data_IF_822770247496
#
_entry.id   IF_822770247496
#
_cell.length_a   1.000
_cell.length_b   1.000
_cell.length_c   1.000
_cell.angle_alpha   90.00
_cell.angle_beta   90.00
_cell.angle_gamma   90.00
#
_symmetry.space_group_name_H-M   'P 1'
#
loop_
_entity.id
_entity.type
_entity.pdbx_description
1 polymer ?
#
# COMPACT_ATOMS: atom_id res chain seq x y z
N UNK A 1 -4.67 -15.43 -19.42
CA UNK A 1 -3.36 -15.10 -18.70
C UNK A 1 -2.61 -15.98 -19.16
N UNK A 2 -0.91 -15.75 -19.60
CA UNK A 2 -0.25 -16.32 -20.35
C UNK A 2 0.47 -17.32 -19.72
N UNK A 3 1.25 -18.52 -20.27
CA UNK A 3 2.20 -19.00 -19.61
C UNK A 3 3.49 -19.22 -20.74
N UNK A 4 4.40 -18.41 -19.70
CA UNK A 4 5.84 -17.84 -20.57
C UNK A 4 7.23 -18.34 -19.30
N UNK A 5 8.38 -17.94 -19.75
CA UNK A 5 9.79 -17.76 -18.63
C UNK A 5 10.34 -16.70 -19.37
N UNK A 6 10.91 -16.48 -17.59
CA UNK A 6 11.73 -15.15 -17.78
C UNK A 6 12.92 -15.36 -17.42
N UNK A 7 14.21 -14.76 -18.13
CA UNK A 7 15.47 -15.34 -17.33
C UNK A 7 16.35 -13.94 -17.28
N UNK A 8 17.05 -13.86 -16.05
CA UNK A 8 17.49 -12.93 -15.31
C UNK A 8 18.18 -13.23 -13.94
N UNK A 9 19.00 -12.30 -13.62
CA UNK A 9 18.92 -12.17 -11.96
C UNK A 9 17.59 -12.02 -11.02
N UNK A 10 17.51 -13.28 -10.26
CA UNK A 10 15.81 -13.24 -9.69
C UNK A 10 16.30 -13.08 -8.30
N UNK A 11 15.51 -12.65 -7.71
CA UNK A 11 15.37 -11.82 -6.37
C UNK A 11 13.92 -11.64 -5.54
N UNK A 12 13.75 -12.47 -4.46
CA UNK A 12 12.76 -12.38 -3.74
C UNK A 12 12.77 -12.56 -2.35
N UNK A 13 11.80 -12.54 -1.41
CA UNK A 13 11.41 -13.05 0.03
C UNK A 13 10.90 -13.59 0.35
N UNK A 14 11.98 -14.92 1.10
CA UNK A 14 11.26 -16.11 1.67
C UNK A 14 10.67 -15.87 2.69
N UNK A 15 11.33 -14.89 3.67
CA UNK A 15 10.90 -14.57 4.67
C UNK A 15 11.24 -12.74 5.17
N UNK A 16 11.03 -12.41 6.04
CA UNK A 16 11.54 -10.49 6.67
C UNK A 16 13.02 -10.86 6.50
N UNK A 17 13.75 -12.08 7.21
CA UNK A 17 14.82 -12.18 7.29
C UNK A 17 16.03 -12.13 5.85
N UNK A 18 14.98 -12.81 5.46
CA UNK A 18 16.38 -14.04 4.40
C UNK A 18 15.67 -13.75 2.83
N UNK A 19 15.91 -12.93 1.57
CA UNK A 19 15.91 -13.09 0.28
C UNK A 19 16.85 -14.62 -0.24
N UNK A 20 15.65 -14.84 -0.92
CA UNK A 20 16.34 -15.81 -2.65
C UNK A 20 16.99 -14.82 -3.10
N UNK A 21 18.42 -15.27 -3.41
CA UNK A 21 19.14 -14.77 -4.93
C UNK A 21 19.71 -15.92 -5.95
N UNK A 22 19.04 -16.00 -6.93
CA UNK A 22 18.98 -16.37 -8.16
C UNK A 22 19.93 -15.78 -9.12
N UNK A 23 21.03 -16.52 -9.48
CA UNK A 23 22.03 -15.44 -9.93
C UNK A 23 21.79 -16.29 -11.61
N UNK A 24 21.26 -15.89 -12.63
CA UNK A 24 21.38 -16.42 -14.22
C UNK A 24 20.10 -17.61 -14.44
N UNK A 25 19.17 -17.19 -14.07
CA UNK A 25 18.13 -18.27 -13.46
C UNK A 25 16.86 -18.23 -14.37
N UNK A 26 15.67 -18.89 -14.51
CA UNK A 26 14.79 -18.83 -15.13
C UNK A 26 13.44 -18.74 -13.82
N UNK A 27 12.67 -17.79 -14.03
CA UNK A 27 10.99 -17.75 -13.15
C UNK A 27 10.30 -17.98 -14.39
N UNK A 28 9.36 -19.44 -13.89
CA UNK A 28 8.29 -20.13 -14.91
C UNK A 28 7.00 -19.59 -14.48
N UNK A 29 5.93 -19.12 -15.37
CA UNK A 29 4.88 -18.72 -15.09
C UNK A 29 4.02 -19.69 -16.10
N UNK A 30 2.95 -20.16 -15.35
CA UNK A 30 1.99 -20.98 -16.07
C UNK A 30 0.67 -20.20 -15.36
N UNK A 31 -0.28 -20.24 -16.83
CA UNK A 31 -1.57 -19.20 -16.09
C UNK A 31 -1.98 -18.19 -15.08
N UNK A 32 -0.89 -17.75 -15.35
CA UNK A 32 -0.51 -16.48 -14.30
C UNK A 32 -0.03 -16.40 -13.20
N UNK A 33 0.30 -17.41 -12.79
CA UNK A 33 1.22 -18.33 -11.13
C UNK A 33 2.45 -18.78 -11.65
N UNK A 34 3.42 -18.01 -10.66
CA UNK A 34 4.55 -18.74 -10.68
C UNK A 34 4.62 -20.00 -10.58
N UNK A 35 5.06 -20.83 -11.04
CA UNK A 35 5.76 -22.20 -11.14
C UNK A 35 7.12 -22.69 -10.36
N UNK A 36 7.67 -21.82 -10.06
CA UNK A 36 8.91 -21.81 -9.51
C UNK A 36 10.23 -21.08 -10.52
N UNK A 37 11.50 -20.89 -9.63
CA UNK A 37 12.68 -20.36 -9.79
C UNK A 37 13.54 -21.63 -10.18
N UNK A 38 13.86 -21.50 -11.60
CA UNK A 38 14.91 -22.64 -11.68
C UNK A 38 16.56 -22.42 -12.15
N UNK A 39 17.70 -22.97 -11.97
CA UNK A 39 18.89 -22.43 -12.22
C UNK A 39 19.26 -22.93 -13.80
N UNK A 40 18.66 -24.52 -14.16
CA UNK A 40 18.37 -24.53 -15.81
C UNK A 40 16.64 -25.04 -16.10
N UNK A 41 16.71 -24.43 -16.61
CA UNK A 41 15.11 -24.48 -17.60
C UNK A 41 14.48 -26.41 -17.80
N UNK A 42 14.07 -26.92 -16.73
CA UNK A 42 13.33 -27.90 -16.78
C UNK A 42 12.42 -28.36 -18.09
N UNK A 43 12.90 -29.44 -18.82
CA UNK A 43 12.55 -29.91 -20.29
C UNK A 43 11.26 -29.77 -20.89
N UNK A 44 10.43 -29.89 -19.63
CA UNK A 44 8.75 -29.76 -19.17
C UNK A 44 8.63 -28.24 -20.13
N UNK A 45 9.42 -27.27 -19.57
CA UNK A 45 9.54 -26.00 -20.22
C UNK A 45 9.85 -25.31 -21.31
N UNK A 46 10.65 -26.37 -21.93
CA UNK A 46 11.47 -25.94 -23.26
C UNK A 46 10.49 -25.04 -24.32
N UNK A 47 9.20 -25.44 -24.14
CA UNK A 47 8.07 -24.79 -25.73
C UNK A 47 7.58 -23.88 -25.21
N UNK A 48 7.27 -23.00 -23.91
CA UNK A 48 7.18 -21.85 -23.26
C UNK A 48 7.81 -20.63 -24.03
N UNK A 49 7.20 -19.39 -23.83
CA UNK A 49 7.74 -18.68 -24.84
C UNK A 49 8.94 -17.85 -23.82
N UNK A 50 10.24 -18.12 -23.99
CA UNK A 50 11.03 -17.01 -23.35
C UNK A 50 11.19 -15.70 -23.53
N UNK A 51 11.41 -14.51 -22.49
CA UNK A 51 11.93 -13.85 -22.29
C UNK A 51 13.54 -13.74 -21.57
N UNK A 52 14.33 -13.18 -22.23
CA UNK A 52 15.76 -13.38 -21.66
C UNK A 52 15.81 -11.95 -21.57
N UNK A 53 16.17 -11.46 -20.54
CA UNK A 53 16.77 -10.34 -19.95
C UNK A 53 17.92 -9.94 -19.34
N UNK A 54 18.74 -11.14 -19.36
CA UNK A 54 20.02 -11.07 -19.47
C UNK A 54 20.68 -11.32 -18.24
N UNK A 55 21.53 -9.99 -17.79
CA UNK A 55 21.76 -9.44 -16.51
C UNK A 55 21.22 -8.70 -16.04
N UNK A 56 19.44 -8.30 -15.66
CA UNK A 56 18.47 -7.45 -15.53
C UNK A 56 18.28 -8.35 -14.35
N UNK A 57 17.85 -7.61 -13.03
CA UNK A 57 17.36 -7.97 -11.77
C UNK A 57 15.96 -8.40 -12.26
N UNK A 58 15.17 -9.21 -12.09
CA UNK A 58 14.03 -9.80 -11.60
C UNK A 58 13.24 -9.64 -10.42
N UNK A 59 12.42 -8.74 -10.00
CA UNK A 59 11.73 -8.54 -8.94
C UNK A 59 10.24 -9.29 -8.67
N UNK A 60 9.88 -9.92 -7.34
CA UNK A 60 8.15 -9.51 -7.26
C UNK A 60 7.55 -7.99 -7.34
N UNK A 61 6.86 -8.31 -8.16
CA UNK A 61 5.86 -6.75 -8.24
C UNK A 61 5.68 -6.46 -6.79
N UNK A 62 5.62 -5.02 -6.35
CA UNK A 62 5.21 -4.43 -5.14
C UNK A 62 4.02 -4.02 -4.78
N UNK A 63 3.80 -4.05 -3.42
CA UNK A 63 2.23 -3.64 -2.86
C UNK A 63 2.23 -2.36 -2.22
N UNK A 64 1.41 -1.45 -2.50
CA UNK A 64 1.03 -0.25 -2.12
C UNK A 64 -0.22 -0.56 -1.11
N UNK A 65 0.08 -0.63 0.40
CA UNK A 65 -1.05 -0.87 1.01
C UNK A 65 -1.89 0.54 1.53
N UNK A 66 -1.27 1.36 1.31
CA UNK A 66 -1.86 2.70 1.55
C UNK A 66 -1.67 3.80 0.66
N UNK A 67 -2.29 4.55 -0.09
CA UNK A 67 -2.38 6.05 -0.77
C UNK A 67 -3.47 6.09 -0.98
N UNK A 68 -3.60 7.97 -1.29
CA UNK A 68 -4.78 8.98 -1.87
C UNK A 68 -4.78 9.89 -3.16
N UNK A 69 -5.10 8.64 -3.98
CA UNK A 69 -5.59 8.90 -5.43
C UNK A 69 -6.32 10.18 -5.81
N UNK A 70 -7.42 10.90 -5.18
CA UNK A 70 -7.44 12.50 -5.11
C UNK A 70 -6.43 13.42 -4.45
N UNK A 71 -5.30 13.24 -3.75
CA UNK A 71 -4.07 14.01 -3.23
C UNK A 71 -2.95 13.97 -4.05
N UNK A 72 -2.68 13.25 -5.30
CA UNK A 72 -1.46 13.28 -6.27
C UNK A 72 -1.42 14.30 -6.69
N UNK A 73 -2.62 15.61 -6.71
CA UNK A 73 -2.58 17.00 -7.92
C UNK A 73 -1.03 17.82 -6.59
N UNK A 74 -1.65 17.64 -5.16
CA UNK A 74 -0.54 18.91 -4.13
C UNK A 74 0.78 17.76 -3.83
N UNK A 75 1.26 16.70 -4.43
CA UNK A 75 2.42 16.21 -3.85
C UNK A 75 3.65 17.29 -3.82
N UNK A 76 4.08 17.19 -2.25
CA UNK A 76 5.35 17.73 -2.10
C UNK A 76 4.92 19.37 -1.83
N UNK A 77 3.01 19.58 -1.71
CA UNK A 77 3.19 21.07 -0.79
C UNK A 77 2.71 20.91 0.58
N UNK A 78 3.04 21.94 1.12
CA UNK A 78 2.51 21.91 2.79
C UNK A 78 3.46 21.19 3.73
N UNK A 79 4.26 20.71 3.32
CA UNK A 79 5.45 19.52 4.06
C UNK A 79 6.16 20.26 5.19
N UNK A 80 5.84 21.43 5.32
CA UNK A 80 6.24 22.17 6.87
C UNK A 80 4.56 22.09 8.04
N UNK A 81 4.03 21.72 7.26
CA UNK A 81 2.52 21.71 8.44
C UNK A 81 2.65 20.20 9.16
N UNK A 82 1.84 20.29 10.16
CA UNK A 82 1.49 18.89 10.68
C UNK A 82 0.20 18.81 10.27
N UNK A 83 -0.20 17.33 10.86
CA UNK A 83 -1.58 16.75 10.16
C UNK A 83 -2.88 17.44 9.71
N UNK A 84 -3.07 17.65 10.65
CA UNK A 84 -4.54 18.54 11.35
C UNK A 84 -4.57 19.84 10.48
N UNK A 85 -3.22 20.73 10.29
CA UNK A 85 -3.10 22.08 9.76
C UNK A 85 -3.22 21.63 8.29
N UNK A 86 -2.62 20.68 7.71
CA UNK A 86 -1.88 19.99 6.41
C UNK A 86 -3.29 19.79 5.77
N UNK A 87 -4.17 18.61 6.66
CA UNK A 87 -5.68 18.53 6.11
C UNK A 87 -6.28 20.02 5.57
N UNK A 88 -6.35 20.44 6.49
CA UNK A 88 -7.38 21.85 6.05
C UNK A 88 -6.85 22.80 5.24
N UNK A 89 -5.51 22.78 5.07
CA UNK A 89 -4.91 23.65 4.33
C UNK A 89 -4.56 23.43 2.85
N UNK A 90 -4.54 22.10 2.69
CA UNK A 90 -4.46 21.41 1.67
C UNK A 90 -5.13 19.79 0.91
N UNK A 91 -5.40 19.36 1.76
CA UNK A 91 -6.25 17.92 1.27
C UNK A 91 -7.61 18.06 0.94
N UNK A 92 -8.64 18.92 1.71
CA UNK A 92 -9.83 18.98 1.89
C UNK A 92 -10.15 19.96 0.68
N UNK A 93 -9.23 20.80 0.66
CA UNK A 93 -9.38 21.88 -0.70
C UNK A 93 -9.07 21.25 -1.71
N UNK A 94 -8.06 20.09 -2.29
CA UNK A 94 -8.54 19.45 -3.25
C UNK A 94 -9.21 18.52 -3.26
N UNK A 95 -9.30 17.62 -2.98
CA UNK A 95 -10.31 16.47 -2.44
C UNK A 95 -11.82 16.73 -2.75
N UNK A 96 -12.10 18.05 -2.38
CA UNK A 96 -13.59 18.77 -3.03
C UNK A 96 -13.68 18.82 -4.65
N UNK A 97 -12.59 19.18 -5.16
CA UNK A 97 -12.79 19.79 -6.38
C UNK A 97 -13.22 17.96 -7.17
N UNK A 98 -13.15 17.08 -6.67
CA UNK A 98 -13.30 15.66 -7.28
C UNK A 98 -14.69 15.39 -7.30
N UNK A 99 -15.70 16.40 -6.94
CA UNK A 99 -16.98 16.40 -7.38
C UNK A 99 -16.98 17.17 -8.90
N UNK A 100 -16.21 17.53 -9.21
CA UNK A 100 -15.87 17.66 -11.12
C UNK A 100 -15.46 16.64 -11.70
N UNK A 101 -16.10 15.76 -12.67
CA UNK A 101 -16.01 14.44 -12.87
C UNK A 101 -14.80 15.22 -14.34
N UNK A 102 -14.60 16.42 -14.28
CA UNK A 102 -14.03 16.25 -15.38
C UNK A 102 -12.50 16.68 -14.74
N UNK A 103 -12.59 17.63 -13.83
CA UNK A 103 -11.01 17.26 -13.06
C UNK A 103 -10.43 16.06 -12.61
N UNK A 104 -11.45 15.20 -12.02
CA UNK A 104 -11.46 13.86 -11.74
C UNK A 104 -10.70 12.95 -12.70
N UNK A 105 -11.23 13.11 -13.58
CA UNK A 105 -10.74 12.20 -14.76
C UNK A 105 -9.18 12.80 -15.26
N UNK A 106 -8.75 14.12 -15.09
CA UNK A 106 -7.72 14.17 -15.27
C UNK A 106 -6.57 13.76 -14.40
N UNK A 107 -6.59 14.12 -13.17
CA UNK A 107 -6.39 13.80 -12.11
C UNK A 107 -6.08 12.39 -11.84
N UNK A 108 -7.18 11.96 -12.17
CA UNK A 108 -6.94 10.22 -11.87
C UNK A 108 -5.97 9.98 -12.71
N UNK A 109 -6.64 10.19 -13.99
CA UNK A 109 -5.58 9.40 -15.51
C UNK A 109 -4.30 9.84 -15.00
N UNK A 110 -3.60 10.95 -14.78
CA UNK A 110 -2.33 10.84 -14.21
C UNK A 110 -1.54 10.45 -13.18
N UNK A 111 -2.62 10.05 -12.15
CA UNK A 111 -2.43 9.42 -11.24
C UNK A 111 -1.88 7.91 -11.42
N UNK A 112 -3.06 7.34 -12.36
CA UNK A 112 -2.90 5.75 -12.35
C UNK A 112 -1.64 4.95 -13.65
N UNK A 113 -1.36 6.61 -14.35
CA UNK A 113 -0.53 6.38 -15.40
C UNK A 113 0.89 6.33 -14.75
N UNK A 114 1.15 7.42 -13.30
CA UNK A 114 2.67 6.82 -12.85
C UNK A 114 2.63 6.16 -12.06
N UNK A 115 1.23 5.25 -11.22
CA UNK A 115 1.31 4.00 -10.70
C UNK A 115 1.59 2.93 -11.38
N UNK A 116 1.26 2.87 -12.44
CA UNK A 116 1.25 2.08 -13.69
C UNK A 116 2.85 1.93 -14.20
N UNK A 117 3.58 2.88 -14.16
CA UNK A 117 4.67 3.16 -14.61
C UNK A 117 6.18 2.60 -12.86
N UNK A 118 5.53 3.06 -12.08
CA UNK A 118 6.04 2.55 -10.82
C UNK A 118 6.55 0.83 -10.93
N UNK A 119 7.36 0.68 -9.93
CA UNK A 119 7.17 -0.98 -9.37
C UNK A 119 5.70 -1.79 -8.63
N UNK A 120 5.02 -1.08 -8.35
CA UNK A 120 3.62 -1.00 -8.21
C UNK A 120 2.82 -1.84 -8.48
N UNK A 121 2.61 -3.57 -8.04
CA UNK A 121 1.43 -3.78 -9.04
C UNK A 121 0.19 -3.97 -8.60
N UNK A 122 0.56 -3.94 -7.36
CA UNK A 122 -0.74 -4.22 -6.53
C UNK A 122 -1.16 -2.75 -5.38
N UNK A 123 -2.26 -2.39 -5.34
CA UNK A 123 -2.57 -1.21 -4.44
C UNK A 123 -3.87 -1.17 -3.92
N UNK A 124 -3.71 -0.35 -2.47
CA UNK A 124 -5.05 0.01 -1.55
C UNK A 124 -5.43 1.54 -1.67
N UNK A 125 -6.01 1.68 -2.29
CA UNK A 125 -6.41 3.52 -2.75
C UNK A 125 -7.39 3.88 -1.81
N UNK A 126 -7.26 4.82 -1.27
CA UNK A 126 -8.71 6.20 -0.92
C UNK A 126 -8.84 6.92 -2.16
N UNK A 127 -10.22 6.84 -2.34
CA UNK A 127 -10.95 7.20 -3.19
C UNK A 127 -11.48 8.51 -2.66
N UNK A 128 -12.76 9.09 -3.25
CA UNK A 128 -13.01 10.58 -2.71
C UNK A 128 -14.18 10.46 -1.61
N UNK A 129 -15.45 11.45 -1.50
CA UNK A 129 -16.46 10.97 -1.41
C UNK A 129 -17.42 10.68 -2.00
N UNK A 130 -17.06 11.51 -3.20
CA UNK A 130 -18.33 11.61 -4.47
C UNK A 130 -18.05 9.77 -4.93
N UNK A 131 -19.06 9.54 -4.95
CA UNK A 131 -19.11 7.86 -5.54
C UNK A 131 -19.11 7.96 -7.23
N UNK A 132 -19.48 9.02 -7.84
CA UNK A 132 -19.29 8.41 -9.63
C UNK A 132 -17.52 8.64 -10.03
N UNK A 133 -17.01 9.85 -9.16
CA UNK A 133 -15.47 9.76 -9.39
C UNK A 133 -14.67 8.77 -8.77
N UNK A 134 -15.24 8.10 -7.27
CA UNK A 134 -14.79 6.87 -7.24
C UNK A 134 -14.86 5.78 -8.19
N UNK A 135 -15.91 5.31 -9.07
CA UNK A 135 -16.36 4.80 -10.15
C UNK A 135 -15.38 4.77 -10.86
N UNK A 136 -15.18 5.86 -11.45
CA UNK A 136 -13.80 6.74 -12.43
C UNK A 136 -12.95 6.33 -11.99
N UNK A 137 -11.99 6.59 -11.10
CA UNK A 137 -10.88 6.04 -10.33
C UNK A 137 -10.70 4.36 -10.55
N UNK A 138 -12.13 3.73 -10.07
CA UNK A 138 -12.08 2.44 -10.82
C UNK A 138 -11.91 1.23 -11.71
N UNK A 139 -12.47 2.58 -12.71
CA UNK A 139 -12.42 1.97 -14.46
C UNK A 139 -11.22 2.54 -15.03
N UNK A 140 -10.41 3.70 -14.40
CA UNK A 140 -8.81 3.63 -14.85
C UNK A 140 -8.12 2.61 -14.35
N UNK A 141 -8.61 2.37 -13.25
CA UNK A 141 -7.42 1.56 -12.08
C UNK A 141 -7.54 -0.03 -13.22
N UNK A 142 -8.93 -0.51 -13.49
CA UNK A 142 -9.10 -1.53 -13.89
C UNK A 142 -8.17 -2.04 -15.51
N UNK A 143 -8.45 -0.79 -15.86
CA UNK A 143 -7.98 -0.40 -17.36
C UNK A 143 -5.99 -0.71 -17.48
N UNK A 144 -5.78 -0.33 -16.32
CA UNK A 144 -4.55 -0.34 -16.47
C UNK A 144 -3.82 -1.41 -16.08
N UNK A 145 -4.19 -2.17 -16.00
CA UNK A 145 -4.30 -3.54 -15.69
C UNK A 145 -3.54 -4.19 -14.41
N UNK A 146 -3.05 -3.38 -13.33
CA UNK A 146 -3.00 -3.44 -11.74
C UNK A 146 -4.17 -3.90 -10.81
N UNK A 147 -3.39 -4.93 -10.16
CA UNK A 147 -4.52 -5.24 -9.25
C UNK A 147 -4.53 -4.31 -8.30
N UNK A 148 -6.18 -3.88 -7.73
CA UNK A 148 -6.16 -2.78 -6.56
C UNK A 148 -7.61 -2.87 -5.89
N UNK A 149 -7.49 -2.25 -4.52
CA UNK A 149 -8.80 -1.62 -3.34
C UNK A 149 -8.50 -1.02 -3.71
N UNK A 150 -9.96 -0.09 -3.82
CA UNK A 150 -10.25 1.44 -4.14
C UNK A 150 -11.38 1.40 -2.63
N UNK A 151 -11.55 2.25 -2.18
CA UNK A 151 -12.71 3.28 -1.37
C UNK A 151 -13.36 4.21 -1.61
N UNK A 152 -14.57 4.08 -1.73
CA UNK A 152 -15.22 5.44 -1.34
C UNK A 152 -15.10 5.62 -0.14
N UNK A 153 -14.74 7.06 0.04
CA UNK A 153 -14.22 7.82 1.93
C UNK A 153 -15.67 8.10 2.01
N UNK A 154 -15.97 7.51 3.48
CA UNK A 154 -16.97 7.64 4.27
C UNK A 154 -16.76 9.32 5.09
N UNK A 155 -17.50 10.22 5.50
CA UNK A 155 -17.07 11.59 6.43
C UNK A 155 -18.53 12.26 6.59
N UNK A 156 -19.11 11.86 7.53
CA UNK A 156 -20.35 12.74 8.46
C UNK A 156 -20.05 13.84 9.53
N UNK A 157 -18.52 13.75 10.26
CA UNK A 157 -18.13 14.56 11.13
C UNK A 157 -17.39 15.64 10.62
N UNK A 158 -16.87 16.53 11.35
CA UNK A 158 -15.50 17.31 11.75
C UNK A 158 -14.66 17.62 10.71
N UNK A 159 -15.25 17.95 9.42
CA UNK A 159 -14.87 18.13 8.27
C UNK A 159 -16.14 19.37 7.48
N UNK A 160 -15.34 20.04 5.70
CA UNK A 160 -15.68 20.92 5.28
C UNK A 160 -16.57 20.27 4.99
N UNK A 161 -17.78 21.27 4.54
CA UNK A 161 -19.42 21.13 4.10
C UNK A 161 -19.12 20.24 2.83
N UNK A 162 -18.31 20.55 1.81
CA UNK A 162 -17.87 20.02 0.49
C UNK A 162 -17.38 18.88 0.28
N UNK A 163 -17.40 17.86 1.65
CA UNK A 163 -16.83 16.81 1.58
C UNK A 163 -17.64 15.96 3.08
N UNK A 164 -18.47 16.85 3.68
CA UNK A 164 -19.45 16.26 4.26
C UNK A 164 -20.76 15.19 3.87
N UNK A 165 -20.51 14.55 4.16
CA UNK A 165 -22.22 13.08 3.87
C UNK A 165 -23.37 14.15 5.06
N UNK A 166 -24.18 14.10 4.29
CA UNK A 166 -25.84 14.94 5.14
C UNK A 166 -25.84 14.14 6.61
N UNK A 167 -25.52 12.78 6.59
CA UNK A 167 -25.31 12.07 7.78
C UNK A 167 -24.67 10.83 7.51
N UNK A 168 -24.71 9.57 8.68
CA UNK A 168 -25.01 8.56 8.74
C UNK A 168 -25.31 7.50 7.70
N UNK A 169 -27.02 8.11 7.50
CA UNK A 169 -27.46 7.09 7.02
C UNK A 169 -27.64 7.51 4.88
N UNK A 170 -27.39 8.64 4.95
CA UNK A 170 -27.15 8.95 3.41
C UNK A 170 -25.63 8.39 3.18
N UNK A 171 -24.79 8.77 4.18
CA UNK A 171 -23.45 7.72 3.74
C UNK A 171 -23.20 6.50 3.41
N UNK A 172 -24.37 5.95 4.23
CA UNK A 172 -24.42 4.23 4.44
C UNK A 172 -24.96 4.15 2.80
N UNK A 173 -26.04 4.66 2.25
CA UNK A 173 -26.56 5.06 0.90
C UNK A 173 -26.13 5.38 0.14
N UNK A 174 -25.50 5.93 0.35
CA UNK A 174 -24.48 6.14 -1.02
C UNK A 174 -23.40 5.12 -1.17
N UNK A 175 -23.02 4.80 -0.08
CA UNK A 175 -21.86 3.80 -0.33
C UNK A 175 -22.56 2.26 -0.92
N UNK A 176 -23.47 1.69 -0.30
CA UNK A 176 -24.62 1.00 -0.88
C UNK A 176 -25.04 0.70 -2.40
N UNK A 177 -25.25 2.19 -2.99
CA UNK A 177 -25.36 2.14 -4.19
C UNK A 177 -23.91 2.24 -4.92
N UNK A 178 -22.86 2.94 -4.45
CA UNK A 178 -21.47 2.58 -5.03
C UNK A 178 -20.96 1.32 -5.24
N UNK A 179 -21.55 0.43 -4.16
CA UNK A 179 -21.09 -0.96 -4.10
C UNK A 179 -21.88 -1.85 -5.58
N UNK A 180 -22.87 -1.68 -5.67
CA UNK A 180 -23.85 -2.38 -6.69
C UNK A 180 -22.82 -1.82 -8.04
N UNK A 181 -22.36 -0.68 -8.37
CA UNK A 181 -22.02 -0.37 -9.45
C UNK A 181 -20.65 -0.79 -9.58
N UNK A 182 -20.00 -1.00 -8.12
CA UNK A 182 -18.57 -1.36 -8.24
C UNK A 182 -18.48 -2.72 -8.87
N UNK A 183 -18.46 -3.08 -10.40
CA UNK A 183 -18.20 -4.75 -10.40
C UNK A 183 -16.67 -4.89 -11.36
N UNK A 184 -15.85 -4.80 -11.08
CA UNK A 184 -14.82 -5.29 -11.85
C UNK A 184 -13.38 -6.27 -11.27
N UNK A 185 -13.02 -6.90 -12.40
CA UNK A 185 -12.08 -8.21 -12.39
C UNK A 185 -10.97 -7.67 -11.49
N UNK A 186 -10.41 -7.48 -11.45
CA UNK A 186 -9.21 -6.74 -10.69
C UNK A 186 -9.52 -5.65 -9.61
N UNK A 187 -9.92 -4.55 -10.30
CA UNK A 187 -10.29 -3.48 -8.54
C UNK A 187 -11.51 -3.91 -8.27
N UNK A 188 -11.57 -3.88 -6.68
CA UNK A 188 -12.19 -4.48 -5.60
C UNK A 188 -12.62 -3.37 -4.91
N UNK A 189 -13.89 -3.24 -4.45
CA UNK A 189 -14.19 -1.96 -3.22
C UNK A 189 -13.48 -3.11 -1.78
N UNK A 190 -13.36 -1.86 -1.19
CA UNK A 190 -12.78 -1.79 0.12
C UNK A 190 -13.67 -0.40 0.94
N UNK A 191 -14.36 -0.94 2.21
CA UNK A 191 -14.78 0.33 2.95
C UNK A 191 -13.95 1.04 3.33
N UNK A 192 -14.46 2.66 3.50
CA UNK A 192 -13.36 3.21 3.66
C UNK A 192 -13.55 4.58 4.61
N UNK A 193 -13.87 4.25 6.14
CA UNK A 193 -14.31 5.16 7.03
C UNK A 193 -12.90 5.68 7.12
N UNK A 194 -12.77 7.00 7.02
CA UNK A 194 -11.85 7.90 7.07
C UNK A 194 -10.67 7.92 7.89
N UNK A 195 -11.49 8.28 8.86
CA UNK A 195 -10.90 7.80 10.45
C UNK A 195 -11.83 8.34 11.14
N UNK A 196 -11.78 8.08 12.92
CA UNK A 196 -12.77 8.14 14.03
C UNK A 196 -13.10 9.52 13.91
N UNK A 197 -12.17 10.82 13.54
CA UNK A 197 -12.79 11.84 14.05
C UNK A 197 -13.70 12.33 12.91
N UNK A 198 -14.05 12.08 11.86
CA UNK A 198 -14.47 12.57 10.64
C UNK A 198 -15.86 11.57 10.48
N UNK A 199 -15.89 9.96 10.93
CA UNK A 199 -16.69 9.42 10.83
C UNK A 199 -17.66 9.33 12.45
N UNK A 200 -19.10 9.45 12.28
CA UNK A 200 -20.17 9.41 13.75
C UNK A 200 -20.27 8.24 14.07
N UNK A 201 -20.50 8.21 15.35
CA UNK A 201 -20.57 6.59 15.80
C UNK A 201 -21.40 5.95 15.34
N UNK A 202 -22.68 6.28 14.46
CA UNK A 202 -23.73 6.25 13.75
C UNK A 202 -23.20 5.60 12.52
N UNK A 203 -22.08 5.98 11.67
CA UNK A 203 -21.77 6.06 10.44
C UNK A 203 -20.72 4.88 11.16
N UNK A 204 -19.49 4.70 11.82
CA UNK A 204 -18.81 3.82 12.02
C UNK A 204 -19.51 2.28 12.03
N UNK A 205 -20.75 2.22 13.25
CA UNK A 205 -21.22 0.91 13.05
C UNK A 205 -21.94 0.33 12.13
N UNK A 206 -22.17 1.76 11.33
CA UNK A 206 -23.24 1.45 10.19
C UNK A 206 -22.49 0.35 9.01
N UNK A 207 -20.86 1.02 8.95
CA UNK A 207 -19.72 0.80 8.20
C UNK A 207 -19.66 -0.91 8.37
N UNK A 208 -19.27 -1.27 9.55
CA UNK A 208 -19.14 -2.42 10.41
C UNK A 208 -19.86 -3.30 10.17
N UNK A 209 -21.55 -3.01 10.40
CA UNK A 209 -22.41 -3.81 9.56
C UNK A 209 -22.36 -4.34 8.50
N UNK A 210 -22.05 -3.46 7.37
CA UNK A 210 -22.08 -3.53 6.29
C UNK A 210 -21.01 -4.55 5.92
N UNK A 211 -19.61 -4.26 6.47
CA UNK A 211 -18.22 -4.84 6.03
C UNK A 211 -19.13 -6.43 6.37
N UNK A 212 -19.77 -6.58 7.81
CA UNK A 212 -19.98 -7.95 7.74
C UNK A 212 -20.71 -8.62 7.30
N UNK A 213 -22.09 -8.07 6.62
CA UNK A 213 -23.09 -8.38 6.20
C UNK A 213 -22.25 -9.10 4.42
N UNK A 214 -21.40 -8.07 3.80
CA UNK A 214 -20.83 -8.28 2.50
C UNK A 214 -19.50 -8.59 2.50
N UNK A 215 -19.09 -8.86 3.67
CA UNK A 215 -17.68 -9.87 3.83
C UNK A 215 -16.78 -8.62 2.96
N UNK A 216 -16.75 -7.56 3.52
CA UNK A 216 -15.85 -6.56 2.62
C UNK A 216 -14.66 -6.14 3.39
N UNK A 217 -13.85 -5.92 2.98
CA UNK A 217 -12.55 -5.69 3.64
C UNK A 217 -12.68 -3.81 4.16
N UNK A 218 -11.54 -3.69 5.16
CA UNK A 218 -11.99 -2.25 5.35
C UNK A 218 -9.96 -1.71 5.76
N UNK A 219 -10.33 0.15 5.19
CA UNK A 219 -8.74 0.66 5.75
C UNK A 219 -9.47 1.33 5.85
N UNK A 220 -8.56 1.95 7.31
CA UNK A 220 -8.54 3.54 7.39
C UNK A 220 -7.37 3.88 8.42
N UNK A 221 -7.11 4.99 9.05
CA UNK A 221 -6.08 5.81 9.45
C UNK A 221 -5.96 5.23 11.32
N UNK A 222 -4.71 5.01 11.86
CA UNK A 222 -5.07 4.32 12.94
C UNK A 222 -3.67 5.27 14.24
N UNK A 223 -3.50 5.45 14.95
CA UNK A 223 -3.15 5.99 15.68
C UNK A 223 -1.46 6.96 15.30
N UNK A 224 -1.49 7.87 14.07
CA UNK A 224 -0.64 8.64 13.05
C UNK A 224 -0.23 9.75 14.20
N UNK A 225 -0.72 10.59 14.79
CA UNK A 225 -0.29 11.52 15.53
C UNK A 225 -1.14 11.98 16.59
N UNK A 226 -0.09 12.68 17.65
CA UNK A 226 -0.58 12.74 19.48
C UNK A 226 -1.94 13.36 19.09
N UNK A 227 -1.66 14.94 18.14
CA UNK A 227 -2.98 15.46 18.38
C UNK A 227 -4.43 14.56 17.75
N UNK A 228 -4.37 13.80 16.58
CA UNK A 228 -5.02 13.47 16.37
C UNK A 228 -5.71 12.58 17.45
N UNK A 229 -4.97 11.47 18.05
CA UNK A 229 -5.00 10.55 19.06
C UNK A 229 -5.98 11.09 20.24
N UNK A 230 -5.52 12.36 20.59
CA UNK A 230 -6.33 13.16 21.83
C UNK A 230 -7.30 13.55 21.39
N UNK A 231 -7.54 14.25 20.10
CA UNK A 231 -9.16 14.29 19.80
C UNK A 231 -9.85 12.95 19.53
N UNK A 232 -9.55 11.85 19.37
CA UNK A 232 -10.13 10.67 19.29
C UNK A 232 -10.83 10.17 20.93
N UNK A 233 -9.57 10.12 21.80
CA UNK A 233 -9.93 10.50 23.05
C UNK A 233 -10.75 11.11 23.79
N UNK A 234 -10.95 12.35 23.12
CA UNK A 234 -12.32 13.31 23.14
C UNK A 234 -13.54 13.21 23.25
N UNK A 235 -13.62 12.50 21.55
CA UNK A 235 -14.73 11.88 21.09
C UNK A 235 -15.20 10.78 21.81
N UNK A 236 -14.44 9.51 21.88
CA UNK A 236 -14.37 8.25 22.50
C UNK A 236 -13.82 8.03 23.65
N UNK A 237 -15.00 8.70 24.66
CA UNK A 237 -13.85 8.64 26.49
C UNK A 237 -14.06 6.80 26.69
N UNK A 238 -14.95 5.95 26.40
CA UNK A 238 -14.85 5.23 26.66
C UNK A 238 -14.60 3.96 26.43
N UNK A 239 -13.02 3.94 25.34
CA UNK A 239 -12.41 3.55 24.91
C UNK A 239 -10.82 3.66 25.46
N UNK A 240 -10.33 2.66 25.80
CA UNK A 240 -8.97 3.10 26.15
C UNK A 240 -7.99 3.05 25.71
N UNK A 241 -7.94 2.95 24.45
CA UNK A 241 -6.76 2.99 23.09
C UNK A 241 -7.76 3.50 22.10
N UNK A 242 -7.13 4.03 20.81
CA UNK A 242 -8.04 4.76 19.71
C UNK A 242 -8.55 3.06 18.68
N UNK A 243 -7.55 1.92 18.75
CA UNK A 243 -8.48 0.81 17.75
C UNK A 243 -9.68 0.18 18.38
N UNK A 244 -10.04 0.48 19.46
CA UNK A 244 -10.66 0.06 20.24
C UNK A 244 -12.33 0.70 19.92
N UNK A 245 -11.94 2.17 18.99
CA UNK A 245 -13.25 2.58 18.95
C UNK A 245 -13.60 1.82 17.62
N UNK A 246 -12.13 1.22 16.56
CA UNK A 246 -12.89 0.57 15.63
C UNK A 246 -13.89 -0.85 15.69
N UNK A 247 -12.91 -1.50 16.59
CA UNK A 247 -13.30 -3.15 17.07
C UNK A 247 -14.67 -2.88 17.88
N UNK A 248 -15.12 -2.21 18.45
CA UNK A 248 -16.58 -1.96 19.51
C UNK A 248 -17.11 -1.69 17.85
N UNK A 249 -17.38 -1.42 16.66
CA UNK A 249 -17.92 -1.37 15.74
C UNK A 249 -17.60 -2.19 14.50
N UNK A 250 -17.00 -3.12 15.02
CA UNK A 250 -17.05 -4.04 14.47
C UNK A 250 -15.75 -4.01 12.79
N UNK A 251 -15.38 -3.24 13.01
CA UNK A 251 -14.60 -2.89 11.97
C UNK A 251 -13.74 -3.38 11.92
N UNK A 252 -12.46 -4.62 12.84
CA UNK A 252 -11.78 -4.88 13.05
C UNK A 252 -11.61 -6.34 12.57
N UNK A 253 -13.47 -6.78 12.51
CA UNK A 253 -13.44 -8.24 11.63
C UNK A 253 -13.48 -8.84 11.18
N UNK A 254 -13.39 -8.27 9.89
CA UNK A 254 -13.19 -8.82 8.35
C UNK A 254 -11.45 -8.23 8.21
N UNK A 255 -10.81 -8.76 7.02
CA UNK A 255 -9.49 -7.91 6.69
C UNK A 255 -9.32 -6.65 6.99
N UNK A 256 -8.02 -6.24 7.54
CA UNK A 256 -8.33 -5.01 7.40
C UNK A 256 -6.67 -4.12 7.21
N UNK A 257 -6.79 -3.29 6.96
CA UNK A 257 -5.59 -2.39 6.50
C UNK A 257 -5.71 -0.80 7.68
N UNK A 258 -5.15 -0.77 8.66
CA UNK A 258 -4.59 0.44 9.74
C UNK A 258 -3.16 1.37 8.96
N UNK A 259 -3.71 2.44 8.23
CA UNK A 259 -2.03 3.05 8.17
C UNK A 259 -1.89 3.59 9.04
N UNK A 260 -0.14 4.17 9.16
CA UNK A 260 0.76 4.90 10.18
C UNK A 260 0.93 3.80 11.42
N UNK A 261 -0.04 3.77 12.75
CA UNK A 261 0.31 2.93 13.60
C UNK A 261 1.87 3.29 14.67
N UNK A 262 1.62 4.83 14.15
CA UNK A 262 2.99 5.38 14.96
C UNK A 262 2.90 5.14 16.11
N UNK A 263 2.17 5.28 17.08
CA UNK A 263 2.39 5.50 18.72
C UNK A 263 1.17 4.67 19.27
N UNK A 264 1.23 3.52 18.50
CA UNK A 264 0.33 2.21 19.38
C UNK A 264 0.38 1.50 20.28
N UNK A 265 0.11 1.82 21.55
CA UNK A 265 0.78 1.14 22.89
C UNK A 265 0.25 -0.39 22.70
N UNK A 266 1.14 -1.01 23.95
CA UNK A 266 1.20 -2.68 23.73
C UNK A 266 -0.18 -3.05 23.45
N UNK A 267 -1.11 -2.74 24.69
CA UNK A 267 -2.62 -3.14 23.96
C UNK A 267 -3.42 -2.97 22.82
N UNK A 268 -2.84 -2.07 22.14
CA UNK A 268 -3.23 -1.83 20.75
C UNK A 268 -2.81 -2.57 20.02
N UNK A 269 -1.94 -2.90 20.11
CA UNK A 269 -0.63 -4.02 19.43
C UNK A 269 -1.23 -5.07 19.97
N UNK A 270 -1.55 -5.77 20.72
CA UNK A 270 -2.71 -6.82 21.11
C UNK A 270 -3.59 -7.19 20.51
N UNK A 271 -4.20 -6.12 20.55
CA UNK A 271 -5.66 -6.30 19.73
C UNK A 271 -5.42 -6.03 18.12
N UNK A 272 -4.88 -5.43 17.30
CA UNK A 272 -4.24 -5.68 15.80
C UNK A 272 -3.72 -6.66 15.79
N UNK A 273 -2.89 -7.66 16.54
CA UNK A 273 -1.94 -8.83 16.42
C UNK A 273 -3.33 -9.83 16.53
N UNK A 274 -4.53 -9.73 17.46
CA UNK A 274 -5.63 -10.81 17.62
C UNK A 274 -6.49 -10.80 16.34
N UNK A 275 -6.71 -9.63 15.92
CA UNK A 275 -7.40 -9.29 15.02
C UNK A 275 -7.16 -9.61 13.46
N UNK A 276 -5.68 -9.46 12.97
CA UNK A 276 -4.75 -9.84 12.04
C UNK A 276 -5.19 -8.80 11.04
N UNK A 277 -5.35 -7.74 11.85
CA UNK A 277 -4.83 -6.39 10.87
C UNK A 277 -3.89 -6.06 10.00
N UNK A 278 -3.45 -5.56 8.83
CA UNK A 278 -3.13 -5.16 8.03
C UNK A 278 -1.90 -3.68 8.80
N UNK A 279 -0.74 -3.46 8.90
CA UNK A 279 -0.11 -2.28 9.07
C UNK A 279 0.31 -1.70 7.99
N UNK A 280 0.18 -0.55 7.57
CA UNK A 280 0.61 0.11 6.27
C UNK A 280 1.59 0.86 6.83
N UNK A 281 3.02 0.84 6.64
CA UNK A 281 4.00 1.45 7.19
C UNK A 281 4.10 2.78 6.62
N UNK A 282 3.97 3.76 6.64
CA UNK A 282 4.08 5.07 5.77
C UNK A 282 5.33 6.35 6.29
N UNK A 283 6.31 5.88 5.79
CA UNK A 283 7.40 6.72 6.99
C UNK A 283 7.72 7.66 6.24
N UNK A 284 7.43 8.08 5.01
CA UNK A 284 7.61 9.43 4.10
C UNK A 284 6.62 10.69 4.47
N UNK A 285 5.15 9.50 4.67
CA UNK A 285 4.11 10.86 5.14
C UNK A 285 4.34 11.04 7.17
N UNK A 286 4.93 9.87 7.56
CA UNK A 286 4.90 9.81 8.93
C UNK A 286 5.98 11.45 9.27
N UNK A 287 7.25 11.17 8.79
CA UNK A 287 8.34 12.04 8.48
C UNK A 287 7.75 13.53 8.14
N UNK A 288 7.06 13.71 6.91
CA UNK A 288 6.68 15.07 6.38
C UNK A 288 5.46 15.79 7.31
N UNK A 289 5.07 15.00 7.91
CA UNK A 289 3.45 15.84 8.83
C UNK A 289 4.05 16.19 10.42
N UNK A 290 5.13 15.27 10.58
CA UNK A 290 5.59 15.34 11.89
C UNK A 290 5.00 14.21 12.72
N UNK A 291 4.61 13.38 12.58
CA UNK A 291 3.82 12.42 13.05
C UNK A 291 4.09 11.30 13.84
N UNK A 292 5.93 10.77 13.78
CA UNK A 292 6.97 10.22 14.71
C UNK A 292 7.04 9.02 13.66
N UNK A 293 8.22 7.92 14.44
CA UNK A 293 8.90 7.22 13.84
C UNK A 293 8.01 5.68 14.76
N UNK A 294 6.94 4.63 13.74
CA UNK A 294 6.44 3.75 13.95
C UNK A 294 7.51 2.73 14.27
N UNK A 295 7.12 1.80 15.39
CA UNK A 295 8.37 1.14 15.72
C UNK A 295 7.87 -0.28 15.39
N UNK A 296 8.28 -0.13 13.66
CA UNK A 296 8.42 -1.22 12.49
C UNK A 296 9.04 -2.73 12.97
N UNK A 297 10.03 -2.53 13.99
CA UNK A 297 11.30 -3.76 14.05
C UNK A 297 10.56 -4.43 14.89
N UNK A 298 9.96 -3.70 16.17
CA UNK A 298 9.15 -4.43 17.34
C UNK A 298 7.93 -5.03 16.76
N UNK A 299 7.47 -4.63 15.50
CA UNK A 299 5.84 -5.26 15.20
C UNK A 299 6.33 -6.06 14.57
N UNK A 300 7.23 -6.22 13.66
CA UNK A 300 7.96 -7.80 12.62
C UNK A 300 8.42 -8.49 14.44
N UNK A 301 8.72 -8.29 14.81
CA UNK A 301 9.33 -9.97 15.73
C UNK A 301 8.33 -9.90 17.14
N UNK A 302 7.23 -9.01 16.92
CA UNK A 302 5.57 -9.42 17.65
C UNK A 302 5.33 -10.43 16.64
N UNK A 303 5.24 -10.21 15.36
CA UNK A 303 4.60 -11.04 14.60
C UNK A 303 3.37 -10.25 13.78
N UNK A 304 3.16 -8.99 14.10
CA UNK A 304 2.01 -8.25 13.35
C UNK A 304 2.15 -8.18 11.76
N UNK A 305 1.53 -8.10 11.01
CA UNK A 305 1.28 -7.84 9.67
C UNK A 305 1.54 -6.72 9.28
N UNK A 306 2.57 -6.15 8.41
CA UNK A 306 2.86 -4.88 7.90
C UNK A 306 3.66 -5.15 6.42
N UNK A 307 2.88 -4.13 5.74
CA UNK A 307 3.50 -3.59 4.79
C UNK A 307 4.03 -2.28 4.37
N UNK A 308 4.20 -1.72 3.29
CA UNK A 308 4.37 -0.66 3.13
C UNK A 308 3.49 0.38 2.71
N UNK A 309 3.21 1.73 2.72
CA UNK A 309 1.97 2.53 2.18
C UNK A 309 3.23 3.88 1.17
N UNK A 310 3.01 4.06 0.71
CA UNK A 310 3.19 5.24 0.04
C UNK A 310 2.75 6.71 0.91
N UNK A 311 1.66 6.63 1.03
CA UNK A 311 0.41 7.93 1.10
C UNK A 311 0.50 9.03 0.85
N UNK A 312 0.65 8.78 -1.20
CA UNK A 312 0.35 9.93 -1.49
C UNK A 312 -0.49 10.98 -1.53
N UNK A 313 -0.64 12.09 -0.92
CA UNK A 313 0.31 12.98 -1.00
C UNK A 313 1.48 13.48 0.39
N UNK A 314 0.73 12.95 1.27
CA UNK A 314 1.64 13.44 2.65
C UNK A 314 3.07 12.32 1.95
N UNK A 315 3.14 11.03 1.68
CA UNK A 315 4.57 10.70 1.12
C UNK A 315 4.57 11.52 -0.60
N UNK A 316 5.24 12.12 -0.49
CA UNK A 316 5.88 12.69 -1.70
C UNK A 316 5.85 12.11 -3.12
N UNK A 317 5.74 10.77 -3.20
CA UNK A 317 5.72 10.14 -4.15
C UNK A 317 5.56 8.39 -3.99
N UNK A 318 4.94 8.19 -4.92
CA UNK A 318 4.55 6.58 -5.37
C UNK A 318 5.85 5.49 -5.57
N UNK A 319 6.64 5.90 -5.25
CA UNK A 319 8.14 5.36 -5.32
C UNK A 319 8.30 4.32 -4.24
N UNK A 320 7.88 3.27 -4.23
CA UNK A 320 8.04 2.07 -3.26
C UNK A 320 9.55 2.15 -2.82
N UNK A 321 10.52 2.23 -3.82
CA UNK A 321 11.63 1.82 -3.42
C UNK A 321 12.48 3.33 -2.84
N UNK A 322 11.91 4.27 -2.82
CA UNK A 322 12.31 5.34 -1.80
C UNK A 322 11.49 5.52 -0.51
N UNK A 323 10.18 4.79 -0.59
CA UNK A 323 9.52 4.28 0.49
C UNK A 323 10.61 3.30 1.84
N UNK A 324 11.42 2.62 1.01
CA UNK A 324 12.07 1.52 1.74
C UNK A 324 13.10 1.85 1.96
N UNK A 325 14.12 2.58 0.94
CA UNK A 325 14.97 3.53 1.86
C UNK A 325 14.59 4.00 3.18
N UNK A 326 13.58 5.14 3.42
CA UNK A 326 13.07 5.86 4.24
C UNK A 326 12.41 4.97 5.38
N UNK A 327 12.48 4.26 5.48
CA UNK A 327 11.89 3.34 6.46
C UNK A 327 12.90 2.42 7.34
N UNK A 328 13.99 2.13 6.42
CA UNK A 328 15.40 1.95 6.65
C UNK A 328 15.86 3.02 7.62
N UNK A 329 15.90 4.23 6.97
CA UNK A 329 16.40 6.09 7.86
C UNK A 329 15.62 5.82 8.84
N UNK A 330 14.32 6.06 9.00
CA UNK A 330 13.85 6.29 10.17
C UNK A 330 13.77 5.47 11.16
N UNK A 331 13.84 3.90 10.93
CA UNK A 331 14.19 3.00 12.06
C UNK A 331 15.34 3.00 13.05
N UNK A 332 16.26 3.47 11.82
CA UNK A 332 18.02 3.97 12.34
C UNK A 332 17.56 4.70 13.62
N UNK A 333 17.10 6.09 13.20
CA UNK A 333 16.85 7.44 13.87
C UNK A 333 16.52 6.79 14.97
N UNK A 334 15.16 6.05 15.24
CA UNK A 334 14.60 5.64 16.41
C UNK A 334 15.91 5.05 17.22
N UNK A 335 15.72 3.96 16.62
CA UNK A 335 17.31 2.98 17.60
C UNK A 335 18.01 3.80 18.40
N UNK A 336 18.08 5.08 17.69
CA UNK A 336 19.56 6.43 18.04
C UNK A 336 19.04 6.90 18.89
N UNK A 337 17.83 7.47 19.04
CA UNK A 337 17.03 8.44 19.87
C UNK A 337 15.99 8.28 20.98
N UNK A 338 15.29 7.43 20.55
CA UNK A 338 14.13 6.61 21.85
C UNK A 338 14.22 5.63 21.71
N UNK A 339 14.34 4.52 21.15
CA UNK A 339 14.18 3.06 22.04
C UNK A 339 15.46 1.89 21.12
N UNK A 340 16.17 1.50 21.73
CA UNK A 340 17.45 0.39 21.07
C UNK A 340 16.82 -0.78 21.72
N UNK A 341 15.88 -0.90 22.04
CA UNK A 341 15.37 -2.50 22.64
C UNK A 341 15.10 -3.31 20.87
N UNK A 342 14.88 -2.97 19.78
CA UNK A 342 15.03 -3.42 18.48
C UNK A 342 16.23 -2.95 17.45
N UNK A 343 16.27 -3.88 16.99
CA UNK A 343 17.89 -3.36 15.43
C UNK A 343 16.95 -2.46 14.93
N UNK A 344 17.36 -1.86 14.26
CA UNK A 344 16.62 -0.85 12.63
C UNK A 344 16.44 -2.02 11.59
N UNK A 345 15.78 -1.63 11.17
CA UNK A 345 15.36 -2.38 9.25
C UNK A 345 16.44 -2.95 8.91
N UNK A 346 16.42 -4.20 8.17
CA UNK A 346 17.51 -4.37 7.39
C UNK A 346 16.75 -3.89 5.50
N UNK A 347 17.65 -4.27 5.10
CA UNK A 347 17.66 -4.36 3.17
C UNK A 347 16.31 -5.37 3.02
N UNK A 348 16.43 -6.92 3.75
CA UNK A 348 15.44 -7.30 3.41
C UNK A 348 14.57 -7.46 4.54
N UNK A 349 14.25 -7.20 5.12
CA UNK A 349 13.08 -6.16 5.85
C UNK A 349 12.25 -5.28 5.07
N UNK A 350 13.38 -4.57 5.08
CA UNK A 350 12.45 -3.32 3.91
C UNK A 350 11.83 -3.55 2.53
N UNK A 351 12.19 -4.96 1.98
CA UNK A 351 11.92 -5.52 0.59
C UNK A 351 11.05 -6.64 1.19
N UNK A 352 11.29 -7.02 1.91
CA UNK A 352 9.98 -8.11 2.66
C UNK A 352 8.79 -7.34 2.77
N UNK A 353 8.76 -6.30 3.30
CA UNK A 353 7.23 -5.38 3.85
C UNK A 353 6.71 -4.34 2.18
N UNK A 354 7.93 -4.18 1.07
CA UNK A 354 7.07 -4.18 -0.31
C UNK A 354 6.41 -4.77 -1.09
N UNK A 355 7.20 -6.20 -0.84
CA UNK A 355 6.75 -7.58 -1.65
C UNK A 355 6.06 -8.25 -0.87
N UNK A 356 6.32 -9.41 -0.27
CA UNK A 356 5.67 -10.49 0.21
C UNK A 356 4.76 -9.75 1.32
N UNK A 357 5.23 -8.76 2.48
CA UNK A 357 4.62 -8.42 3.51
C UNK A 357 3.15 -8.08 3.26
N UNK A 358 3.81 -6.87 2.08
CA UNK A 358 2.01 -5.97 1.89
C UNK A 358 1.17 -7.06 0.87
N UNK A 359 2.27 -7.64 0.32
CA UNK A 359 1.46 -8.56 -0.88
C UNK A 359 0.25 -9.90 -0.52
N UNK A 360 0.56 -10.49 0.88
CA UNK A 360 -0.26 -11.45 1.85
C UNK A 360 -1.77 -10.46 1.90
N UNK A 361 -1.89 -9.02 2.13
CA UNK A 361 -3.50 -8.87 2.11
C UNK A 361 -3.73 -9.21 0.82
N UNK A 362 -3.37 -9.27 -0.33
CA UNK A 362 -4.25 -9.85 -2.25
C UNK A 362 -3.71 -11.19 -1.84
N UNK A 363 -3.55 -12.06 -0.82
CA UNK A 363 -3.61 -13.25 -0.72
C UNK A 363 -1.96 -14.20 -1.27
N UNK A 364 -1.57 -15.18 -2.32
CA UNK A 364 -0.50 -15.56 -2.41
C UNK A 364 0.33 -14.71 -3.45
N UNK A 365 1.02 -13.38 -2.79
CA UNK A 365 1.44 -12.41 -3.81
C UNK A 365 2.73 -12.12 -3.11
N UNK A 366 3.61 -11.38 -3.89
CA UNK A 366 5.01 -10.71 -3.35
C UNK A 366 6.58 -11.62 -3.37
N UNK A 367 5.90 -13.32 -3.67
CA UNK A 367 7.23 -13.16 -4.17
C UNK A 367 7.17 -14.61 -5.15
N UNK A 368 7.73 -15.28 -5.46
CA UNK A 368 7.99 -16.48 -6.84
C UNK A 368 8.07 -17.88 -5.81
N UNK A 369 7.07 -17.86 -4.86
CA UNK A 369 7.20 -19.19 -4.78
C UNK A 369 5.91 -19.80 -6.06
N UNK A 370 5.80 -21.31 -5.98
CA UNK A 370 5.02 -22.15 -6.57
C UNK A 370 3.83 -21.86 -6.19
N UNK A 371 2.41 -21.57 -7.07
CA UNK A 371 0.90 -21.13 -6.68
C UNK A 371 0.33 -19.76 -6.20
N UNK A 372 2.12 -18.65 -6.17
CA UNK A 372 1.69 -17.34 -6.22
C UNK A 372 1.14 -16.54 -7.38
N UNK A 373 0.80 -15.68 -7.25
CA UNK A 373 0.45 -14.69 -8.32
C UNK A 373 1.96 -14.30 -9.17
N UNK A 374 1.63 -13.98 -10.71
CA UNK A 374 3.04 -13.81 -11.31
C UNK A 374 3.20 -12.02 -11.35
N UNK A 375 3.23 -11.80 -10.54
CA UNK A 375 3.85 -9.97 -10.36
C UNK A 375 5.35 -9.68 -10.38
N UNK A 376 5.81 -9.50 -11.15
CA UNK A 376 7.25 -9.49 -11.63
C UNK A 376 7.66 -8.03 -12.04
N UNK A 377 8.44 -7.59 -11.65
CA UNK A 377 8.94 -6.12 -12.37
C UNK A 377 10.56 -6.38 -12.62
N UNK A 378 10.85 -6.02 -13.79
CA UNK A 378 12.12 -5.88 -14.58
C UNK A 378 13.25 -4.64 -14.62
N UNK A 379 14.33 -4.78 -13.20
CA UNK A 379 14.59 -3.64 -13.49
C UNK A 379 15.99 -3.43 -14.19
N UNK A 380 16.16 -2.65 -14.81
CA UNK A 380 17.85 -2.22 -15.81
C UNK A 380 18.32 -1.02 -14.98
N UNK A 381 19.51 -1.61 -14.09
CA UNK A 381 20.38 -0.50 -13.33
C UNK A 381 21.64 -0.06 -14.45
N UNK A 382 21.36 -0.41 -15.39
CA UNK A 382 22.74 -0.20 -16.23
C UNK A 382 22.88 1.08 -16.33
N UNK A 383 21.99 2.19 -16.09
CA UNK A 383 22.63 3.53 -16.01
C UNK A 383 22.76 3.92 -14.11
N UNK A 384 22.76 3.11 -13.58
CA UNK A 384 23.22 3.36 -12.53
C UNK A 384 24.85 3.42 -11.83
N UNK A 385 25.52 4.21 -12.54
CA UNK A 385 27.35 3.71 -12.76
C UNK A 385 28.21 3.13 -12.09
N UNK A 386 28.98 2.46 -11.82
CA UNK A 386 29.62 2.16 -10.58
C UNK A 386 31.13 1.37 -11.42
N UNK A 387 31.80 1.45 -10.46
CA UNK A 387 33.09 0.88 -11.30
C UNK A 387 33.66 -1.03 -10.77
N UNK A 388 32.48 -1.02 -9.77
CA UNK A 388 33.21 -2.27 -9.20
C UNK A 388 32.27 -3.32 -9.84
N UNK A 389 32.66 -4.37 -9.42
CA UNK A 389 31.88 -5.93 -9.89
C UNK A 389 30.78 -6.08 -8.69
N UNK A 390 29.23 -5.79 -9.01
CA UNK A 390 28.64 -6.55 -7.94
C UNK A 390 27.67 -7.51 -8.14
N UNK A 391 27.47 -8.12 -7.15
CA UNK A 391 26.69 -9.16 -7.11
C UNK A 391 25.07 -8.58 -7.06
N UNK A 392 23.79 -9.52 -7.26
CA UNK A 392 23.15 -8.84 -7.65
C UNK A 392 22.09 -8.64 -6.10
N UNK A 393 22.82 -8.92 -4.91
CA UNK A 393 21.98 -8.52 -3.97
C UNK A 393 22.38 -7.12 -3.53
N UNK A 394 23.86 -6.93 -4.16
CA UNK A 394 24.20 -5.37 -4.01
C UNK A 394 23.92 -4.31 -4.85
N UNK A 395 23.42 -5.27 -6.02
CA UNK A 395 22.51 -3.93 -7.11
C UNK A 395 21.01 -3.86 -6.67
N UNK A 396 20.54 -5.03 -5.62
CA UNK A 396 19.31 -4.81 -5.31
C UNK A 396 19.66 -3.57 -4.18
N UNK A 397 20.47 -3.74 -3.15
CA UNK A 397 20.73 -2.70 -2.34
C UNK A 397 20.61 -1.31 -2.61
N UNK A 398 21.68 -1.03 -3.58
CA UNK A 398 21.72 -0.14 -4.72
C UNK A 398 20.40 0.74 -5.17
N UNK A 399 19.59 -0.44 -5.91
CA UNK A 399 18.19 0.58 -6.27
C UNK A 399 17.26 0.97 -4.87
N UNK A 400 17.70 0.10 -4.05
CA UNK A 400 16.42 0.81 -3.16
C UNK A 400 16.60 2.28 -3.16
N UNK A 401 18.45 2.55 -2.72
CA UNK A 401 17.97 4.37 -2.58
C UNK A 401 18.44 4.92 -3.88
N UNK A 402 18.70 4.37 -4.90
CA UNK A 402 18.90 4.92 -6.01
C UNK A 402 17.76 5.01 -7.34
N UNK A 403 17.15 3.80 -7.18
CA UNK A 403 16.45 3.97 -8.35
C UNK A 403 14.73 4.32 -8.87
N UNK A 404 14.32 4.14 -9.85
CA UNK A 404 12.82 4.97 -10.05
C UNK A 404 12.10 4.39 -11.35
N UNK A 405 10.97 4.91 -11.43
CA UNK A 405 10.29 4.39 -12.95
C UNK A 405 11.22 4.25 -13.88
N UNK A 406 11.98 4.82 -14.37
CA UNK A 406 12.96 5.09 -15.48
C UNK A 406 13.60 4.27 -15.57
N UNK A 407 14.58 2.98 -14.40
CA UNK A 407 14.84 1.96 -14.14
C UNK A 407 13.78 0.49 -14.45
N UNK A 408 12.65 0.42 -14.48
CA UNK A 408 11.58 -0.43 -15.05
C UNK A 408 11.07 -0.83 -16.37
N UNK A 409 12.35 -1.54 -17.02
CA UNK A 409 12.62 -2.56 -17.89
C UNK A 409 11.09 -2.86 -18.26
N UNK A 410 10.77 -3.55 -17.22
CA UNK A 410 9.32 -4.33 -17.91
C UNK A 410 8.54 -4.86 -16.39
N UNK A 411 7.48 -4.79 -17.00
CA UNK A 411 6.19 -5.08 -15.87
C UNK A 411 5.42 -6.73 -16.05
N UNK A 412 5.13 -6.91 -15.36
CA UNK A 412 4.00 -8.33 -15.30
C UNK A 412 3.08 -8.34 -13.83
N UNK A 413 1.79 -8.44 -14.42
CA UNK A 413 0.69 -8.58 -13.55
C UNK A 413 0.16 -9.23 -13.78
N UNK A 414 -0.20 -10.83 -12.50
CA UNK A 414 -1.12 -11.62 -12.71
C UNK A 414 -0.86 -12.82 -14.22
N UNK A 415 0.60 -12.02 -13.96
CA UNK A 415 0.71 -12.99 -15.68
C UNK A 415 0.70 -12.70 -16.56
N UNK A 416 0.24 -11.37 -17.00
CA UNK A 416 0.19 -10.34 -18.09
C UNK A 416 1.09 -9.54 -17.99
N UNK A 417 1.80 -8.86 -19.06
CA UNK A 417 2.88 -8.19 -19.58
C UNK A 417 2.43 -7.35 -19.85
N UNK A 418 2.53 -5.89 -18.87
CA UNK A 418 1.78 -4.46 -18.92
C UNK A 418 2.52 -3.74 -19.72
N UNK A 419 3.89 -3.69 -19.92
CA UNK A 419 4.86 -2.98 -21.19
C UNK A 419 6.44 -3.83 -20.97
#
# INVERSE_FOLDING_TARGET
MGSFVLHGNIIDSESPERLRVAADSYLVCEEGRCTGVFSALPERFSGLPLTDFGDRLILPGMTDLHLHAPQFAFRGLGMDLELLDWLNAHTFPEEAKYADLSYAALAYGQFVDCLRRSATTRAVVFGTVHPAATTLLMELLEASGLVSYVGKVNMDRDCPEALREADAAASLAATEQWLASARFAHTKPILTPRFVPSCSDALMQGLGELAARRGLPVQSHLSENLGEIALVQSLCPQTDFYAEAYDRCGLLSQPCIMAHCVHCPPEEQDLLQARGVFIAHSPLSNSNLSSGIAPVSAYLARGLRVGLGSDLAAGETENLFRVMAEAIRVSKLRWRLADDSASPLTVAQAFYLATRGGGAFFGNVGCFEPGFAMDAVVLDDSTLLHPQELTPLERLERCIYLADERHIAAKYVAGTRLF
#
